data_IF_523580896079
#
_entry.id   IF_523580896079
#
_cell.length_a   1.000
_cell.length_b   1.000
_cell.length_c   1.000
_cell.angle_alpha   90.00
_cell.angle_beta   90.00
_cell.angle_gamma   90.00
#
_symmetry.space_group_name_H-M   'P 1'
#
loop_
_entity.id
_entity.type
_entity.pdbx_description
1 polymer ?
#
# COMPACT_ATOMS: atom_id res chain seq x y z
N UNK A 1 -3.75 -13.84 44.59
CA UNK A 1 -4.41 -12.76 46.26
C UNK A 1 -4.66 -11.28 45.64
N UNK A 2 -5.62 -10.58 45.37
CA UNK A 2 -5.75 -8.98 46.35
C UNK A 2 -7.19 -8.97 45.28
N UNK A 3 -8.05 -9.02 45.72
CA UNK A 3 -9.50 -8.29 45.76
C UNK A 3 -9.70 -6.91 45.55
N UNK A 4 -10.21 -6.05 44.55
CA UNK A 4 -10.62 -4.58 45.14
C UNK A 4 -12.08 -4.47 44.88
N UNK A 5 -12.65 -4.44 45.88
CA UNK A 5 -13.99 -4.79 46.33
C UNK A 5 -14.67 -3.34 46.41
N UNK A 6 -15.73 -3.18 46.09
CA UNK A 6 -16.82 -2.62 46.17
C UNK A 6 -17.11 -0.72 46.20
N UNK A 7 -17.27 0.12 45.42
CA UNK A 7 -18.65 1.17 46.41
C UNK A 7 -19.72 1.34 45.45
N UNK A 8 -20.97 0.90 46.49
CA UNK A 8 -22.53 0.72 46.62
C UNK A 8 -23.19 0.84 47.63
N UNK A 9 -23.23 2.54 47.80
CA UNK A 9 -24.36 2.73 48.66
C UNK A 9 -24.21 4.22 48.44
N UNK A 10 -25.08 5.27 48.13
CA UNK A 10 -25.97 5.55 49.10
C UNK A 10 -26.90 6.85 48.33
N UNK A 11 -28.06 6.91 48.13
CA UNK A 11 -29.44 7.38 48.90
C UNK A 11 -30.59 6.91 48.66
N UNK A 12 -31.06 6.47 49.24
CA UNK A 12 -32.86 6.23 49.20
C UNK A 12 -33.12 6.74 50.24
N UNK A 13 -34.02 7.79 50.78
CA UNK A 13 -35.08 8.39 51.51
C UNK A 13 -35.29 9.66 51.17
N UNK A 14 -36.14 10.05 50.67
CA UNK A 14 -37.39 10.44 52.20
C UNK A 14 -38.97 10.10 51.71
N UNK A 15 -39.14 9.59 52.36
CA UNK A 15 -40.50 9.37 52.05
C UNK A 15 -41.89 10.79 53.09
N UNK A 16 -42.96 11.14 52.78
CA UNK A 16 -43.71 11.90 53.46
C UNK A 16 -45.02 12.04 52.23
N UNK A 17 -46.06 10.75 52.83
CA UNK A 17 -47.76 10.74 52.68
C UNK A 17 -47.91 11.82 54.15
N UNK A 18 -48.87 12.67 53.44
CA UNK A 18 -50.81 12.29 53.77
C UNK A 18 -51.25 13.56 53.15
N UNK A 19 -52.37 13.46 52.97
CA UNK A 19 -53.89 14.35 53.60
C UNK A 19 -54.29 15.34 51.94
N UNK A 20 -55.50 14.57 51.17
CA UNK A 20 -56.75 14.51 51.11
C UNK A 20 -56.99 16.36 51.35
N UNK A 21 -57.39 16.88 50.66
CA UNK A 21 -58.91 17.87 50.58
C UNK A 21 -59.36 17.58 49.38
N UNK A 22 -60.87 17.75 49.55
CA UNK A 22 -62.25 17.46 48.48
C UNK A 22 -62.17 18.20 47.00
N UNK A 23 -63.58 17.63 46.49
CA UNK A 23 -62.87 18.09 45.17
C UNK A 23 -63.70 19.39 45.03
N UNK A 24 -63.36 20.51 43.94
CA UNK A 24 -63.97 21.69 43.84
C UNK A 24 -63.53 21.68 42.10
N UNK A 25 -65.40 22.03 41.41
CA UNK A 25 -65.39 22.30 40.31
C UNK A 25 -64.65 22.15 39.02
N UNK A 26 -65.09 21.43 37.81
CA UNK A 26 -65.70 21.92 36.41
C UNK A 26 -65.59 22.82 35.87
N UNK A 27 -64.06 23.14 35.81
CA UNK A 27 -63.80 23.92 34.56
C UNK A 27 -63.30 23.47 33.42
N UNK A 28 -64.85 23.29 32.26
CA UNK A 28 -64.84 22.94 30.85
C UNK A 28 -63.10 24.21 29.91
N UNK A 29 -62.10 24.24 30.79
CA UNK A 29 -61.55 25.28 29.64
C UNK A 29 -61.10 24.38 28.10
N UNK A 30 -61.76 24.28 27.52
CA UNK A 30 -61.64 24.25 26.08
C UNK A 30 -60.53 25.18 25.68
N UNK A 31 -58.93 24.75 26.16
CA UNK A 31 -57.87 25.28 25.45
C UNK A 31 -57.90 25.07 24.29
N UNK A 32 -57.98 25.94 23.46
CA UNK A 32 -57.76 26.35 22.26
C UNK A 32 -56.24 26.09 22.07
N UNK A 33 -56.06 24.95 22.04
CA UNK A 33 -54.52 24.70 21.35
C UNK A 33 -53.96 26.04 20.37
N UNK A 34 -53.40 27.15 20.23
CA UNK A 34 -53.00 27.91 19.36
C UNK A 34 -51.83 27.12 18.41
N UNK A 35 -52.53 27.08 17.11
CA UNK A 35 -51.47 25.97 16.44
C UNK A 35 -49.78 26.38 16.59
N UNK A 36 -49.61 25.23 17.21
CA UNK A 36 -47.93 25.86 17.85
C UNK A 36 -47.69 26.35 16.51
N UNK A 37 -47.00 27.60 16.53
CA UNK A 37 -45.68 28.01 15.91
C UNK A 37 -44.41 27.05 16.16
N UNK A 38 -44.26 26.32 17.10
CA UNK A 38 -42.99 25.67 17.45
C UNK A 38 -43.29 23.84 16.37
N UNK A 39 -44.76 23.95 15.87
CA UNK A 39 -44.66 22.40 14.69
C UNK A 39 -44.05 23.50 13.49
N UNK A 40 -44.24 24.27 13.44
CA UNK A 40 -44.20 24.63 11.71
C UNK A 40 -42.31 25.08 11.66
N UNK A 41 -41.32 25.32 12.92
CA UNK A 41 -39.96 25.73 12.63
C UNK A 41 -39.61 24.46 13.42
N UNK A 42 -39.89 23.15 13.87
CA UNK A 42 -39.81 21.49 13.79
C UNK A 42 -39.62 21.14 12.41
N UNK A 43 -40.64 21.52 11.48
CA UNK A 43 -40.81 21.21 10.00
C UNK A 43 -39.85 21.68 9.09
N UNK A 44 -39.73 22.91 9.39
CA UNK A 44 -38.10 24.04 8.29
C UNK A 44 -36.93 23.38 8.82
N UNK A 45 -36.69 23.07 10.09
CA UNK A 45 -35.20 22.30 10.48
C UNK A 45 -34.93 20.98 10.29
N UNK A 46 -36.15 20.06 9.99
CA UNK A 46 -36.43 18.40 9.81
C UNK A 46 -36.29 19.21 8.29
N UNK A 47 -36.65 19.28 7.21
CA UNK A 47 -36.18 19.95 5.70
C UNK A 47 -34.81 20.75 5.43
N UNK A 48 -34.27 21.25 6.28
CA UNK A 48 -33.27 22.05 6.20
C UNK A 48 -32.10 20.86 7.01
N UNK A 49 -32.18 19.83 8.02
CA UNK A 49 -31.30 18.93 8.32
C UNK A 49 -31.25 17.93 7.12
N UNK A 50 -32.70 17.38 6.18
CA UNK A 50 -32.77 16.23 5.12
C UNK A 50 -32.00 17.14 4.12
N UNK A 51 -32.00 17.86 3.75
CA UNK A 51 -31.38 18.75 2.61
C UNK A 51 -29.91 19.12 3.00
N UNK A 52 -29.45 19.27 3.92
CA UNK A 52 -28.35 18.95 4.28
C UNK A 52 -27.04 17.90 4.68
N UNK A 53 -27.76 16.79 5.00
CA UNK A 53 -27.71 15.42 4.25
C UNK A 53 -27.76 14.83 2.93
N UNK A 54 -28.70 15.27 2.18
CA UNK A 54 -28.63 14.75 0.68
C UNK A 54 -27.49 15.53 0.40
N UNK A 55 -27.43 17.05 0.33
CA UNK A 55 -26.14 17.74 -0.04
C UNK A 55 -24.72 17.37 0.55
N UNK A 56 -24.71 16.72 1.24
CA UNK A 56 -23.24 16.35 2.69
C UNK A 56 -23.48 14.74 1.52
N UNK A 57 -24.33 14.08 1.49
CA UNK A 57 -24.20 12.88 1.21
C UNK A 57 -23.69 12.75 -0.63
N UNK A 58 -24.08 13.99 -1.24
CA UNK A 58 -24.04 13.71 -2.73
C UNK A 58 -22.53 14.60 -3.20
N UNK A 59 -21.82 15.45 -2.19
CA UNK A 59 -20.77 15.71 -2.23
C UNK A 59 -19.50 14.53 -1.58
N UNK A 60 -20.21 13.98 -0.66
CA UNK A 60 -19.04 12.63 -0.46
C UNK A 60 -18.96 11.70 -1.45
N UNK A 61 -20.14 11.31 -2.03
CA UNK A 61 -20.34 10.26 -3.03
C UNK A 61 -19.27 10.81 -4.09
N UNK A 62 -19.38 11.94 -4.96
CA UNK A 62 -18.49 12.97 -5.80
C UNK A 62 -17.41 13.10 -5.12
N UNK A 63 -16.76 13.41 -4.11
CA UNK A 63 -15.22 12.99 -3.57
C UNK A 63 -14.71 11.59 -3.77
N UNK A 64 -15.62 10.54 -3.22
CA UNK A 64 -15.28 9.37 -3.30
C UNK A 64 -15.07 8.94 -4.90
N UNK A 65 -15.63 9.17 -5.71
CA UNK A 65 -15.68 8.83 -7.04
C UNK A 65 -14.69 9.63 -7.60
N UNK A 66 -14.33 10.98 -7.58
CA UNK A 66 -12.83 11.10 -7.64
C UNK A 66 -11.48 10.69 -6.89
N UNK A 67 -11.82 10.57 -6.15
CA UNK A 67 -10.51 9.69 -5.02
C UNK A 67 -10.20 8.84 -5.74
N UNK A 68 -11.10 7.63 -5.87
CA UNK A 68 -10.77 6.25 -6.98
C UNK A 68 -9.42 6.59 -7.91
N UNK A 69 -10.09 7.98 -8.72
CA UNK A 69 -9.30 7.93 -10.05
C UNK A 69 -7.90 8.52 -9.75
N UNK A 70 -7.10 9.05 -8.26
CA UNK A 70 -6.24 9.34 -8.00
C UNK A 70 -5.15 7.72 -7.73
N UNK A 71 -3.90 8.86 -8.47
CA UNK A 71 -2.52 7.46 -7.51
C UNK A 71 -2.62 6.87 -6.41
N UNK A 72 -2.90 8.22 -5.41
CA UNK A 72 -2.98 7.53 -3.94
C UNK A 72 -3.66 6.91 -3.82
N UNK A 73 -5.11 6.85 -4.05
CA UNK A 73 -6.05 5.70 -3.88
C UNK A 73 -5.68 4.26 -4.69
N UNK A 74 -4.60 4.38 -5.76
CA UNK A 74 -4.01 2.90 -6.10
C UNK A 74 -3.33 2.44 -4.93
N UNK A 75 -1.79 3.84 -4.79
CA UNK A 75 -0.84 3.11 -3.89
C UNK A 75 -1.82 2.78 -2.58
N UNK A 76 -3.09 3.10 -2.09
CA UNK A 76 -3.44 2.64 -0.91
C UNK A 76 -4.02 1.87 -1.39
N UNK A 77 -4.48 0.92 -2.22
CA UNK A 77 -5.32 -0.23 -2.83
C UNK A 77 -4.24 -1.03 -2.63
N UNK A 78 -2.67 -1.00 -3.40
CA UNK A 78 -1.21 -1.62 -3.25
C UNK A 78 -0.98 -2.21 -1.87
N UNK A 79 -0.88 -1.16 -0.65
CA UNK A 79 -0.50 -1.87 0.28
C UNK A 79 -1.90 -2.27 1.06
N UNK A 80 -3.16 -2.04 1.12
CA UNK A 80 -4.03 -3.10 1.53
C UNK A 80 -4.24 -4.27 1.22
N UNK A 81 -3.63 -4.51 0.09
CA UNK A 81 -3.66 -5.97 -0.83
C UNK A 81 -2.49 -6.75 -0.45
N UNK A 82 -1.50 -5.82 -0.67
CA UNK A 82 -0.12 -6.75 0.21
C UNK A 82 -0.41 -7.23 1.76
N UNK A 83 -1.12 -6.41 2.24
CA UNK A 83 -1.37 -6.66 3.86
C UNK A 83 -2.57 -7.81 3.78
N UNK A 84 -3.42 -8.23 3.14
CA UNK A 84 -4.19 -9.38 2.91
C UNK A 84 -3.53 -10.43 2.35
N UNK A 85 -2.48 -10.25 1.22
CA UNK A 85 -1.53 -11.70 0.67
C UNK A 85 -2.64 -12.11 -0.14
N UNK A 86 -3.07 -10.80 -1.00
CA UNK A 86 -4.03 -11.02 -1.86
C UNK A 86 -3.34 -10.77 -3.27
N UNK A 87 -2.13 -11.67 -3.44
CA UNK A 87 -1.47 -11.72 -4.84
C UNK A 87 -2.19 -11.18 -6.18
N UNK A 88 -3.02 -11.71 -6.58
CA UNK A 88 -4.54 -11.45 -7.46
C UNK A 88 -4.28 -9.62 -7.60
N UNK A 89 -4.82 -9.02 -6.53
CA UNK A 89 -5.26 -7.41 -6.21
C UNK A 89 -3.74 -6.80 -6.46
N UNK A 90 -2.43 -7.74 -6.31
CA UNK A 90 -1.19 -6.95 -6.62
C UNK A 90 -0.64 -7.22 -7.71
N UNK A 91 -0.95 -8.01 -8.64
CA UNK A 91 -0.79 -8.24 -10.02
C UNK A 91 -1.67 -7.16 -10.76
N UNK A 92 -3.18 -6.70 -10.49
CA UNK A 92 -3.81 -6.13 -10.89
C UNK A 92 -3.38 -4.16 -10.77
N UNK A 93 -2.62 -4.06 -9.87
CA UNK A 93 -2.08 -2.67 -9.29
C UNK A 93 -0.58 -2.78 -9.78
N UNK A 94 0.32 -3.70 -10.47
CA UNK A 94 1.56 -3.72 -10.72
C UNK A 94 1.78 -4.51 -11.73
N UNK A 95 1.97 -3.75 -12.95
CA UNK A 95 2.34 -3.98 -14.12
C UNK A 95 4.15 -4.59 -13.55
N UNK A 96 3.85 -6.10 -13.05
CA UNK A 96 5.24 -6.56 -13.01
C UNK A 96 6.48 -7.23 -13.98
N UNK A 97 5.88 -6.98 -15.18
CA UNK A 97 6.39 -7.36 -16.48
C UNK A 97 7.54 -5.76 -16.69
N UNK A 98 6.56 -4.66 -16.85
CA UNK A 98 7.25 -3.43 -16.92
C UNK A 98 8.14 -3.19 -15.66
N UNK A 99 7.75 -3.05 -14.68
CA UNK A 99 8.08 -3.31 -13.59
C UNK A 99 9.52 -3.69 -13.55
N UNK A 100 9.75 -5.05 -13.70
CA UNK A 100 11.02 -5.76 -13.61
C UNK A 100 11.72 -5.19 -14.40
N UNK A 101 11.35 -4.88 -15.80
CA UNK A 101 12.45 -4.22 -17.06
C UNK A 101 12.88 -3.33 -16.37
N UNK A 102 12.17 -1.97 -16.08
CA UNK A 102 12.51 -0.76 -15.60
C UNK A 102 13.63 -0.88 -14.34
N UNK A 103 13.28 -2.17 -13.60
CA UNK A 103 14.46 -2.24 -12.32
C UNK A 103 15.41 -3.13 -12.45
N UNK A 104 15.61 -3.54 -13.60
CA UNK A 104 16.44 -4.63 -13.99
C UNK A 104 17.73 -3.57 -13.90
N UNK A 105 18.02 -2.96 -14.92
CA UNK A 105 19.12 -1.68 -14.36
C UNK A 105 19.67 -1.59 -13.00
N UNK A 106 18.72 -0.82 -12.34
CA UNK A 106 19.08 -1.08 -10.68
C UNK A 106 19.90 -2.05 -10.18
N UNK A 107 19.02 -3.22 -10.25
CA UNK A 107 19.85 -4.36 -9.88
C UNK A 107 21.13 -4.76 -10.17
N UNK A 108 21.21 -4.63 -11.59
CA UNK A 108 22.81 -5.00 -12.15
C UNK A 108 23.83 -3.81 -11.94
N UNK A 109 23.21 -2.53 -11.68
CA UNK A 109 24.27 -1.15 -11.18
C UNK A 109 24.70 -1.56 -9.58
N UNK A 110 23.47 -2.43 -8.94
CA UNK A 110 23.64 -2.82 -7.29
C UNK A 110 24.77 -4.10 -7.45
N UNK A 111 24.76 -5.52 -8.12
CA UNK A 111 25.47 -6.53 -8.33
C UNK A 111 26.75 -6.21 -9.05
N UNK A 112 27.24 -5.05 -9.72
CA UNK A 112 28.44 -4.53 -9.85
C UNK A 112 29.18 -3.90 -8.40
N UNK A 113 28.35 -2.95 -8.25
CA UNK A 113 28.56 -2.60 -6.87
C UNK A 113 29.04 -3.34 -5.80
N UNK A 114 28.62 -4.48 -5.52
CA UNK A 114 28.17 -5.43 -4.27
C UNK A 114 29.50 -6.59 -5.02
N UNK A 115 29.87 -7.38 -6.22
CA UNK A 115 30.84 -8.36 -6.72
C UNK A 115 31.35 -7.71 -7.27
N UNK A 116 31.22 -6.58 -8.32
CA UNK A 116 32.42 -5.77 -9.20
C UNK A 116 33.82 -5.52 -8.48
N UNK A 117 33.83 -5.01 -7.40
CA UNK A 117 34.57 -4.14 -6.43
C UNK A 117 36.45 -4.98 -7.04
N UNK A 118 37.06 -3.69 -7.68
CA UNK A 118 38.23 -4.46 -8.00
C UNK A 118 38.61 -5.12 -9.82
N UNK A 119 37.10 -5.14 -10.32
CA UNK A 119 36.80 -5.65 -11.64
C UNK A 119 36.99 -3.86 -12.51
N UNK A 120 37.54 -4.29 -13.79
CA UNK A 120 37.51 -3.37 -14.66
C UNK A 120 36.22 -2.61 -15.51
N UNK A 121 35.96 -1.84 -15.79
CA UNK A 121 34.89 -1.97 -16.72
C UNK A 121 34.59 -2.47 -17.87
N UNK A 122 35.64 -2.60 -18.47
CA UNK A 122 35.34 -3.44 -19.92
C UNK A 122 35.50 -4.86 -19.95
N UNK A 123 35.60 -5.69 -18.28
CA UNK A 123 35.33 -6.91 -18.00
C UNK A 123 33.90 -6.95 -18.07
N UNK A 124 33.24 -6.09 -16.44
CA UNK A 124 31.97 -6.21 -16.51
C UNK A 124 31.10 -5.77 -17.57
N UNK A 125 31.45 -5.14 -18.45
CA UNK A 125 30.20 -5.44 -20.03
C UNK A 125 30.25 -6.30 -20.48
N UNK A 126 32.00 -6.97 -20.73
CA UNK A 126 31.97 -8.47 -21.40
C UNK A 126 31.26 -9.56 -20.75
N UNK A 127 30.95 -9.24 -19.33
CA UNK A 127 29.94 -10.53 -18.08
C UNK A 127 28.84 -10.19 -18.50
N UNK A 128 28.33 -8.58 -18.90
CA UNK A 128 26.93 -8.71 -18.96
C UNK A 128 26.67 -9.45 -20.78
N UNK A 129 27.47 -8.92 -21.51
CA UNK A 129 27.24 -9.81 -22.75
C UNK A 129 26.64 -11.39 -22.16
N UNK A 130 27.84 -11.92 -21.79
CA UNK A 130 27.72 -13.53 -21.52
C UNK A 130 26.55 -14.12 -20.43
N UNK A 131 25.82 -12.39 -20.07
CA UNK A 131 24.22 -12.67 -19.19
C UNK A 131 23.50 -12.68 -19.42
N UNK A 132 23.71 -11.82 -20.72
CA UNK A 132 22.40 -11.86 -21.63
C UNK A 132 21.68 -12.59 -21.76
N UNK A 133 21.84 -14.06 -22.01
CA UNK A 133 20.80 -15.46 -22.02
C UNK A 133 20.09 -15.65 -20.71
N UNK A 134 21.25 -15.28 -19.73
CA UNK A 134 20.19 -15.54 -18.80
C UNK A 134 19.25 -14.45 -17.91
N UNK A 135 19.23 -13.19 -18.27
CA UNK A 135 17.92 -12.28 -18.50
C UNK A 135 16.20 -12.80 -18.30
N UNK A 136 16.17 -13.60 -18.87
CA UNK A 136 14.66 -13.85 -18.52
C UNK A 136 14.48 -15.00 -17.67
N UNK A 137 15.13 -15.50 -17.16
CA UNK A 137 15.65 -16.22 -16.34
C UNK A 137 15.61 -15.37 -14.67
N UNK A 138 16.49 -14.43 -14.49
CA UNK A 138 16.78 -13.19 -13.75
C UNK A 138 15.24 -12.41 -13.63
N UNK A 139 14.73 -12.06 -14.95
CA UNK A 139 13.61 -11.33 -14.73
C UNK A 139 12.47 -12.33 -14.17
N UNK A 140 12.46 -13.50 -14.51
CA UNK A 140 11.34 -14.67 -13.97
C UNK A 140 11.47 -14.46 -12.61
N UNK A 141 12.86 -14.42 -12.05
CA UNK A 141 12.92 -14.64 -10.75
C UNK A 141 12.84 -13.10 -10.06
N UNK A 142 13.06 -11.85 -10.00
CA UNK A 142 12.37 -10.79 -10.08
C UNK A 142 10.78 -10.45 -10.13
N UNK A 143 10.79 -11.14 -11.12
CA UNK A 143 8.98 -10.90 -10.83
C UNK A 143 8.34 -11.85 -9.95
N UNK A 144 8.66 -12.90 -9.08
CA UNK A 144 8.32 -13.87 -8.33
C UNK A 144 8.89 -12.91 -6.94
N UNK A 145 9.87 -12.20 -6.81
CA UNK A 145 9.95 -11.71 -5.65
C UNK A 145 9.97 -10.61 -5.38
N UNK A 146 9.55 -9.46 -6.79
CA UNK A 146 8.88 -7.83 -6.16
C UNK A 146 7.60 -8.19 -5.92
N UNK A 147 6.63 -8.72 -5.64
CA UNK A 147 5.31 -8.82 -4.96
C UNK A 147 5.43 -9.09 -3.01
N UNK A 148 6.44 -9.38 -2.78
CA UNK A 148 7.21 -10.42 -1.47
C UNK A 148 8.00 -8.97 -0.73
N UNK A 149 8.97 -7.88 -1.57
CA UNK A 149 9.27 -7.24 -1.37
C UNK A 149 8.45 -5.77 -1.23
N UNK A 150 7.59 -5.45 -2.07
CA UNK A 150 6.29 -4.70 -1.78
C UNK A 150 5.63 -5.00 -0.21
N UNK A 151 5.39 -6.27 0.03
CA UNK A 151 4.75 -6.99 1.32
C UNK A 151 5.42 -6.79 2.00
N UNK A 152 6.81 -6.96 2.12
CA UNK A 152 8.04 -6.25 3.38
C UNK A 152 7.81 -4.69 3.38
N UNK A 153 8.00 -4.40 2.30
CA UNK A 153 7.83 -2.58 2.59
C UNK A 153 6.34 -1.97 2.77
N UNK A 154 5.47 -2.97 2.74
CA UNK A 154 3.84 -2.33 2.99
C UNK A 154 3.65 -2.93 4.84
N UNK A 155 4.78 -3.55 5.57
CA UNK A 155 4.40 -4.05 6.56
C UNK A 155 4.71 -2.75 7.98
N UNK A 156 5.46 -1.76 7.49
CA UNK A 156 5.78 -1.14 8.53
C UNK A 156 4.36 0.34 8.12
N UNK A 157 3.40 -0.03 7.28
CA UNK A 157 2.09 0.52 7.23
C UNK A 157 0.95 -0.17 7.84
N UNK A 158 1.36 -1.34 8.58
CA UNK A 158 0.18 -2.39 8.96
C UNK A 158 -0.62 -1.61 10.17
N UNK A 159 -0.35 -0.92 10.51
CA UNK A 159 -1.28 -0.25 11.80
C UNK A 159 -1.75 1.09 11.33
N UNK A 160 -2.05 1.53 9.92
CA UNK A 160 -3.01 2.60 9.69
C UNK A 160 -4.34 1.78 9.03
N UNK A 161 -4.65 2.66 9.05
CA UNK A 161 -6.50 2.35 8.59
C UNK A 161 -5.84 2.90 7.18
N UNK A 162 -6.72 2.03 5.89
CA UNK A 162 -7.00 2.24 4.53
C UNK A 162 -6.96 3.80 4.02
N UNK A 163 -8.05 4.60 5.16
CA UNK A 163 -8.56 5.76 4.93
C UNK A 163 -6.88 7.16 5.13
N UNK A 164 -7.05 6.47 6.14
CA UNK A 164 -5.82 7.57 6.31
C UNK A 164 -4.18 7.29 5.38
N UNK A 165 -4.34 6.20 5.03
CA UNK A 165 -3.07 5.98 3.82
C UNK A 165 -3.43 6.65 2.66
N UNK A 166 -4.92 6.51 1.87
CA UNK A 166 -5.64 7.29 1.16
C UNK A 166 -5.66 8.77 0.82
N UNK A 167 -6.04 9.27 2.12
CA UNK A 167 -6.19 10.34 2.49
C UNK A 167 -4.46 11.22 2.84
N UNK A 168 -3.53 10.78 3.54
CA UNK A 168 -2.73 11.12 4.38
C UNK A 168 -1.60 10.80 3.31
N UNK A 169 -1.55 10.39 2.24
CA UNK A 169 -0.54 10.37 1.08
C UNK A 169 0.69 11.03 1.23
N UNK A 170 -0.14 12.76 0.50
CA UNK A 170 0.92 13.49 0.44
C UNK A 170 1.39 14.42 0.78
N UNK A 171 1.12 14.02 2.83
CA UNK A 171 2.28 14.70 3.47
C UNK A 171 3.41 13.49 3.71
N UNK A 172 3.46 12.68 3.01
CA UNK A 172 4.45 11.82 3.27
C UNK A 172 5.45 11.64 1.69
N UNK A 173 4.37 11.54 0.59
CA UNK A 173 4.49 11.47 -0.81
C UNK A 173 4.36 12.72 -1.25
N UNK A 174 5.48 12.83 -2.15
CA UNK A 174 5.06 13.88 -3.49
C UNK A 174 4.45 13.01 -4.73
N UNK A 175 3.67 13.60 -5.27
CA UNK A 175 2.62 13.24 -6.29
C UNK A 175 2.74 14.02 -7.30
N UNK A 176 3.36 13.69 -8.59
CA UNK A 176 3.32 14.51 -9.46
C UNK A 176 2.67 13.78 -10.87
N UNK A 177 1.16 14.55 -11.55
CA UNK A 177 0.82 14.10 -12.17
C UNK A 177 0.77 14.31 -13.42
N UNK A 178 1.73 13.79 -14.69
CA UNK A 178 1.97 14.11 -15.75
C UNK A 178 1.07 13.19 -17.11
N UNK A 179 -0.03 13.85 -17.28
CA UNK A 179 -1.16 13.49 -17.85
C UNK A 179 -1.39 11.83 -17.45
N UNK A 180 -1.13 10.56 -18.58
CA UNK A 180 -1.67 9.27 -17.81
C UNK A 180 -0.70 8.87 -17.12
N UNK A 181 1.08 9.53 -17.02
CA UNK A 181 1.90 9.00 -15.88
C UNK A 181 1.41 9.54 -14.38
N UNK A 182 2.18 9.11 -13.53
CA UNK A 182 2.29 9.98 -12.33
C UNK A 182 3.82 9.74 -11.56
N UNK A 183 4.37 10.21 -11.23
CA UNK A 183 5.76 10.17 -10.32
C UNK A 183 5.39 10.19 -9.09
N UNK A 184 5.84 9.30 -8.38
CA UNK A 184 5.40 9.31 -6.67
C UNK A 184 6.91 9.44 -6.22
N UNK A 185 7.04 10.05 -5.38
CA UNK A 185 8.56 10.19 -4.33
C UNK A 185 7.97 10.15 -3.29
N UNK A 186 9.28 9.83 -1.95
CA UNK A 186 9.15 9.92 -0.70
C UNK A 186 9.43 10.93 -0.29
N UNK A 187 8.77 11.97 0.44
CA UNK A 187 9.18 13.29 1.07
C UNK A 187 10.39 12.74 2.56
N UNK A 188 10.13 11.41 2.82
CA UNK A 188 10.79 11.37 4.21
C UNK A 188 12.43 11.26 4.17
N UNK A 189 13.40 11.78 4.91
CA UNK A 189 14.51 12.07 4.83
C UNK A 189 15.29 10.74 4.90
N UNK A 190 16.00 10.17 4.16
CA UNK A 190 16.90 8.78 4.16
C UNK A 190 15.89 7.94 3.50
N UNK A 191 14.95 8.02 3.45
CA UNK A 191 14.02 6.82 2.49
C UNK A 191 13.88 7.36 0.83
N UNK A 192 15.00 7.35 -0.03
CA UNK A 192 14.93 7.66 -1.38
C UNK A 192 14.08 6.57 -1.99
N UNK A 193 12.43 6.85 -2.51
CA UNK A 193 11.66 5.29 -3.07
C UNK A 193 11.51 6.34 -3.91
N UNK A 194 11.06 6.04 -5.14
CA UNK A 194 10.68 6.92 -6.53
C UNK A 194 9.28 5.71 -6.70
N UNK A 195 8.94 5.93 -7.53
CA UNK A 195 7.79 5.12 -8.45
C UNK A 195 6.97 6.04 -9.50
N UNK A 196 7.08 5.40 -10.43
CA UNK A 196 6.11 5.74 -11.38
C UNK A 196 5.19 4.76 -11.80
N UNK A 197 3.69 5.52 -11.69
CA UNK A 197 2.48 4.73 -11.96
C UNK A 197 2.14 5.14 -13.26
N UNK A 198 1.31 4.58 -14.26
CA UNK A 198 0.58 5.30 -15.46
C UNK A 198 -0.88 4.11 -14.97
N UNK A 199 -1.72 5.15 -16.17
CA UNK A 199 -3.23 4.92 -15.59
C UNK A 199 -3.42 3.50 -17.33
N UNK A 200 -3.87 2.98 -16.12
CA UNK A 200 -5.06 1.85 -16.74
C UNK A 200 -6.56 1.81 -16.26
N UNK A 201 -7.23 2.41 -17.63
CA UNK A 201 -8.26 2.46 -16.84
C UNK A 201 -9.03 3.73 -15.98
N UNK A 202 -9.38 2.81 -15.20
CA UNK A 202 -9.89 3.90 -14.12
C UNK A 202 -9.08 3.52 -12.29
N UNK A 203 -7.85 2.97 -12.69
CA UNK A 203 -6.53 2.67 -11.87
C UNK A 203 -5.67 2.91 -12.50
N UNK A 204 -4.50 2.88 -11.02
CA UNK A 204 -3.17 3.75 -11.58
C UNK A 204 -2.04 2.38 -11.28
N UNK A 205 -1.67 1.86 -12.14
CA UNK A 205 -0.56 0.49 -12.34
C UNK A 205 0.79 0.86 -11.68
N UNK A 206 1.32 0.48 -11.30
CA UNK A 206 2.94 0.58 -10.55
C UNK A 206 3.39 0.33 -11.95
N UNK A 207 4.39 1.03 -12.27
CA UNK A 207 4.91 0.02 -13.92
C UNK A 207 6.60 0.65 -14.02
N UNK A 208 6.98 1.41 -12.80
CA UNK A 208 8.78 1.33 -12.53
C UNK A 208 8.67 1.73 -11.25
N UNK A 209 9.91 1.17 -10.46
CA UNK A 209 10.06 1.35 -8.59
C UNK A 209 11.40 1.62 -9.02
N UNK A 210 11.51 2.75 -8.10
CA UNK A 210 13.19 2.95 -7.90
C UNK A 210 13.55 3.30 -6.95
N UNK A 211 14.09 2.14 -6.08
CA UNK A 211 14.44 2.39 -4.06
C UNK A 211 15.94 1.51 -4.97
N UNK A 212 17.08 2.02 -4.25
CA UNK A 212 18.79 1.83 -4.03
C UNK A 212 18.51 0.51 -3.20
N UNK A 213 17.87 0.34 -2.36
CA UNK A 213 17.80 -0.52 -0.66
C UNK A 213 17.42 -1.88 -1.38
N UNK A 214 15.75 -1.38 -2.37
CA UNK A 214 15.64 -2.65 -2.80
C UNK A 214 16.50 -3.61 -3.83
N UNK A 215 16.98 -2.74 -4.70
CA UNK A 215 17.72 -3.48 -5.99
C UNK A 215 18.80 -3.84 -5.06
N UNK A 216 19.57 -3.24 -3.83
CA UNK A 216 20.70 -4.25 -3.63
C UNK A 216 20.05 -4.98 -2.73
N UNK A 217 19.39 -4.89 -2.39
CA UNK A 217 18.66 -5.99 -1.41
C UNK A 217 18.50 -7.52 -2.44
N UNK A 218 17.79 -7.46 -3.52
CA UNK A 218 17.11 -8.44 -4.77
C UNK A 218 18.91 -8.47 -5.23
N UNK A 219 19.56 -7.72 -5.45
CA UNK A 219 21.08 -7.77 -6.29
C UNK A 219 21.12 -9.23 -5.18
N UNK A 220 21.79 -8.48 -3.73
CA UNK A 220 22.44 -9.94 -2.92
C UNK A 220 21.74 -11.11 -2.57
N UNK A 221 20.61 -11.53 -2.81
CA UNK A 221 19.88 -12.65 -2.85
C UNK A 221 19.28 -13.52 -4.30
N UNK A 222 19.70 -13.01 -5.38
CA UNK A 222 20.12 -13.33 -6.43
C UNK A 222 21.48 -14.13 -6.37
N UNK A 223 22.57 -12.92 -6.01
CA UNK A 223 23.81 -13.67 -5.61
C UNK A 223 24.12 -14.83 -5.14
N UNK A 224 23.65 -14.56 -3.83
CA UNK A 224 23.60 -15.22 -2.93
C UNK A 224 23.01 -17.25 -3.36
N UNK A 225 22.05 -16.93 -3.91
CA UNK A 225 21.21 -18.24 -4.83
C UNK A 225 22.20 -18.73 -6.01
N UNK A 226 22.91 -17.77 -6.38
CA UNK A 226 23.40 -18.46 -7.76
C UNK A 226 24.74 -18.74 -6.78
N UNK A 227 25.43 -18.44 -5.84
CA UNK A 227 26.72 -18.98 -5.45
C UNK A 227 26.35 -20.42 -4.87
N UNK A 228 25.34 -20.67 -4.03
CA UNK A 228 24.69 -22.00 -3.50
C UNK A 228 24.60 -22.63 -4.29
N UNK A 229 23.98 -22.46 -5.16
CA UNK A 229 23.80 -23.52 -6.38
C UNK A 229 24.94 -24.00 -6.87
N UNK A 230 25.72 -22.85 -7.97
CA UNK A 230 26.90 -23.53 -7.62
C UNK A 230 27.95 -23.85 -6.74
N UNK A 231 27.82 -24.14 -5.53
CA UNK A 231 28.65 -24.65 -5.00
C UNK A 231 27.83 -26.20 -4.53
N UNK A 232 26.61 -25.97 -4.10
CA UNK A 232 26.12 -27.64 -3.81
C UNK A 232 25.83 -28.13 -5.34
N UNK A 233 25.33 -27.92 -5.84
CA UNK A 233 25.11 -28.93 -8.25
C UNK A 233 26.67 -29.22 -9.25
N UNK A 234 27.01 -28.29 -8.56
CA UNK A 234 28.16 -27.73 -9.89
C UNK A 234 27.43 -27.12 -11.25
N UNK A 235 28.06 -26.49 -11.91
CA UNK A 235 27.82 -25.69 -13.03
C UNK A 235 26.26 -26.64 -13.88
N UNK A 236 26.90 -27.42 -14.22
CA UNK A 236 25.88 -28.39 -14.90
C UNK A 236 24.49 -28.32 -14.06
N UNK A 237 24.25 -28.94 -13.17
CA UNK A 237 23.21 -28.94 -12.58
C UNK A 237 22.24 -27.47 -11.95
N UNK A 238 23.07 -26.61 -11.90
CA UNK A 238 23.10 -25.18 -11.56
C UNK A 238 22.49 -24.72 -13.09
N UNK A 239 22.94 -25.34 -14.36
CA UNK A 239 22.30 -24.88 -15.60
C UNK A 239 20.90 -24.96 -15.45
N UNK A 240 20.63 -26.56 -15.26
CA UNK A 240 19.40 -27.45 -15.17
C UNK A 240 18.32 -26.41 -14.16
N UNK A 241 18.53 -26.23 -13.26
CA UNK A 241 17.85 -25.71 -12.25
C UNK A 241 17.23 -24.05 -12.76
N UNK A 242 18.22 -23.23 -13.49
CA UNK A 242 17.86 -22.29 -14.24
C UNK A 242 17.64 -22.04 -15.49
N UNK A 243 16.93 -23.37 -16.07
CA UNK A 243 16.44 -23.06 -17.54
C UNK A 243 17.60 -22.98 -18.41
N UNK A 244 18.97 -22.59 -18.30
CA UNK A 244 20.12 -22.68 -18.87
C UNK A 244 20.88 -23.77 -19.25
N UNK A 245 21.00 -24.08 -20.35
CA UNK A 245 21.78 -25.18 -20.30
C UNK A 245 23.02 -25.46 -21.15
N UNK A 246 23.42 -23.89 -21.50
CA UNK A 246 24.71 -23.46 -21.72
C UNK A 246 25.57 -23.00 -20.56
N UNK A 247 25.13 -23.26 -19.34
CA UNK A 247 25.89 -22.41 -17.92
C UNK A 247 27.31 -23.09 -17.90
N UNK A 248 27.78 -23.81 -18.15
CA UNK A 248 29.61 -24.07 -18.16
C UNK A 248 29.94 -23.78 -19.12
N UNK A 249 29.55 -23.26 -20.45
CA UNK A 249 30.37 -22.58 -21.48
C UNK A 249 30.18 -21.24 -21.29
N UNK A 250 29.28 -20.72 -20.60
CA UNK A 250 29.46 -19.32 -20.10
C UNK A 250 30.43 -18.96 -18.94
N UNK A 251 30.55 -20.14 -18.23
CA UNK A 251 30.93 -20.00 -16.92
C UNK A 251 32.95 -19.85 -17.81
N UNK A 252 32.75 -20.60 -18.69
CA UNK A 252 34.27 -21.13 -18.64
C UNK A 252 35.07 -20.43 -19.93
N UNK A 253 34.25 -19.30 -20.63
CA UNK A 253 34.30 -18.00 -21.15
C UNK A 253 34.51 -16.95 -20.12
N UNK A 254 33.77 -16.65 -18.99
CA UNK A 254 33.98 -16.29 -17.80
C UNK A 254 35.49 -16.01 -17.66
N UNK A 255 35.89 -17.48 -16.80
CA UNK A 255 37.39 -17.78 -16.15
C UNK A 255 38.00 -17.30 -17.31
N UNK A 256 38.02 -17.65 -19.09
CA UNK A 256 39.30 -17.04 -19.49
C UNK A 256 39.25 -15.56 -19.96
N UNK A 257 37.92 -14.78 -19.31
CA UNK A 257 38.69 -13.50 -19.27
C UNK A 257 39.47 -12.50 -18.09
N UNK A 258 39.29 -13.77 -16.60
CA UNK A 258 40.14 -13.20 -15.90
C UNK A 258 41.38 -13.35 -15.49
N UNK A 259 41.79 -14.35 -16.82
CA UNK A 259 43.21 -14.41 -17.01
C UNK A 259 43.67 -13.69 -17.72
#
# INVERSE_FOLDING_TARGET
MSRIVVDINKQQKETAQTSVVAPSFVGNQTATRKPSIFLKVLRIFGIALILFLIVGGVGSYFYWQNLKKTPQYSLALLVDAARRDDQKAVDELVDTDQTVDDFMPQITDKAVELYGRGVAPSTIQKMAQIAAPLMPAIKQRARAEVPNLIREKTLQFENYPFWTIAVGADKFLEIIREGDKAFVRSKVPNQSFEVTLKRSGERWEVVAIKDEVLARHVAEKIGQDLISVAQKGGVKKAGEQLGVSNLEEILRKADDIFK
#
